data_IF_260785768264
#
_entry.id   IF_260785768264
#
_cell.length_a   1.000
_cell.length_b   1.000
_cell.length_c   1.000
_cell.angle_alpha   90.00
_cell.angle_beta   90.00
_cell.angle_gamma   90.00
#
_symmetry.space_group_name_H-M   'P 1'
#
loop_
_entity.id
_entity.type
_entity.pdbx_description
1 polymer ?
#
# COMPACT_ATOMS: atom_id res chain seq x y z
N UNK A 1 -3.68 -7.72 7.66
CA UNK A 1 -2.54 -6.49 8.55
C UNK A 1 -2.68 -5.48 7.21
N UNK A 2 -2.27 -4.29 8.01
CA UNK A 2 -1.68 -3.13 6.94
C UNK A 2 -0.35 -3.04 7.11
N UNK A 3 0.68 -2.85 5.66
CA UNK A 3 1.64 -2.51 5.62
C UNK A 3 1.30 -1.10 4.99
N UNK A 4 3.06 -0.27 5.56
CA UNK A 4 3.18 0.80 4.63
C UNK A 4 4.26 0.71 3.57
N UNK A 5 3.92 1.22 2.40
CA UNK A 5 5.21 1.39 1.62
C UNK A 5 5.45 2.60 1.26
N UNK A 6 6.47 3.18 0.84
CA UNK A 6 6.78 4.68 0.32
C UNK A 6 7.59 5.43 1.34
N UNK A 7 7.48 6.67 1.18
CA UNK A 7 8.15 7.27 1.97
C UNK A 7 7.29 8.61 2.69
N UNK A 8 7.75 8.40 4.04
CA UNK A 8 6.29 9.47 5.26
C UNK A 8 6.84 10.77 4.72
N UNK A 9 7.49 11.11 4.29
CA UNK A 9 7.48 12.87 4.19
C UNK A 9 6.87 13.10 2.63
N UNK A 10 6.17 12.30 1.59
CA UNK A 10 5.81 11.99 0.42
C UNK A 10 4.29 11.65 0.51
N UNK A 11 4.58 10.39 0.20
CA UNK A 11 4.15 9.53 -0.80
C UNK A 11 3.92 8.37 0.01
N UNK A 12 2.60 7.64 0.29
CA UNK A 12 2.47 6.46 1.49
C UNK A 12 1.07 5.72 0.36
N UNK A 13 1.53 4.21 0.59
CA UNK A 13 0.92 3.40 -0.07
C UNK A 13 0.48 2.48 1.44
N UNK A 14 -0.96 2.23 1.78
CA UNK A 14 -1.61 1.76 2.74
C UNK A 14 -1.83 0.25 1.85
N UNK A 15 -1.07 -0.78 1.92
CA UNK A 15 -1.68 -2.09 1.66
C UNK A 15 -2.41 -3.46 2.40
N UNK A 16 -3.28 -3.15 2.72
CA UNK A 16 -4.25 -3.94 3.59
C UNK A 16 -3.99 -5.49 3.13
N UNK A 17 -3.91 -6.74 3.41
CA UNK A 17 -3.99 -7.97 3.49
C UNK A 17 -4.64 -8.89 4.78
N UNK A 18 -5.34 -10.30 4.07
CA UNK A 18 -5.63 -11.32 4.57
C UNK A 18 -4.35 -11.71 5.52
N UNK A 19 -3.07 -11.83 5.39
CA UNK A 19 -2.47 -12.59 5.21
C UNK A 19 -0.77 -12.04 5.62
N UNK A 20 0.18 -12.74 6.10
CA UNK A 20 1.29 -11.93 6.45
C UNK A 20 2.23 -12.21 4.69
N UNK A 21 2.88 -10.95 4.35
CA UNK A 21 3.41 -10.90 3.20
C UNK A 21 4.54 -11.52 2.86
N UNK A 22 5.02 -12.72 2.50
CA UNK A 22 6.10 -13.31 1.97
C UNK A 22 6.99 -12.47 1.68
N UNK A 23 8.40 -12.84 1.67
CA UNK A 23 10.14 -12.19 1.39
C UNK A 23 9.27 -11.56 -0.31
N UNK A 24 9.36 -12.56 -0.96
CA UNK A 24 9.36 -12.80 -2.73
C UNK A 24 7.70 -11.49 -2.80
N UNK A 25 6.62 -11.50 -2.22
CA UNK A 25 5.64 -10.62 -2.17
C UNK A 25 6.19 -9.16 -2.12
N UNK A 26 6.46 -8.79 -0.99
CA UNK A 26 7.29 -7.95 -0.85
C UNK A 26 8.10 -7.50 -1.81
N UNK A 27 8.99 -7.74 -2.21
CA UNK A 27 10.17 -7.44 -3.23
C UNK A 27 9.29 -7.05 -4.82
N UNK A 28 8.16 -8.30 -4.71
CA UNK A 28 7.60 -8.00 -6.16
C UNK A 28 6.44 -6.29 -5.48
N UNK A 29 5.86 -5.82 -4.36
CA UNK A 29 5.39 -4.65 -4.09
C UNK A 29 6.31 -3.38 -4.04
N UNK A 30 7.49 -3.70 -3.81
CA UNK A 30 8.57 -2.57 -3.88
C UNK A 30 8.54 -2.17 -5.41
N UNK A 31 8.97 -3.16 -6.24
CA UNK A 31 8.95 -2.57 -7.84
C UNK A 31 7.66 -2.11 -8.06
N UNK A 32 6.78 -2.82 -7.92
CA UNK A 32 5.07 -1.86 -8.21
C UNK A 32 4.97 -0.71 -7.76
N UNK A 33 5.55 -0.41 -6.93
CA UNK A 33 5.80 1.26 -5.86
C UNK A 33 6.49 1.97 -6.55
N UNK A 34 7.63 1.35 -7.52
CA UNK A 34 8.57 2.18 -8.16
C UNK A 34 9.40 2.09 -7.05
N UNK A 35 10.04 0.44 -6.26
CA UNK A 35 11.38 0.67 -5.98
C UNK A 35 11.10 1.59 -4.42
N UNK A 36 9.76 1.91 -3.98
CA UNK A 36 9.50 2.30 -2.42
C UNK A 36 10.20 1.36 -1.67
N UNK A 37 10.27 1.92 -0.53
CA UNK A 37 10.55 0.63 0.60
C UNK A 37 9.33 0.31 1.56
N UNK A 38 9.27 -1.15 1.96
CA UNK A 38 8.53 -0.87 3.19
C UNK A 38 8.54 -0.31 3.98
N UNK A 39 8.00 0.15 4.88
CA UNK A 39 7.74 1.19 6.59
C UNK A 39 7.92 0.09 7.22
N UNK A 40 8.84 -0.17 8.38
CA UNK A 40 8.81 -1.22 9.40
C UNK A 40 8.37 -0.84 10.44
N UNK A 41 6.87 0.15 10.32
CA UNK A 41 6.22 0.64 11.28
C UNK A 41 4.88 0.27 11.43
N UNK A 42 3.96 0.13 12.41
CA UNK A 42 2.53 -0.65 12.57
C UNK A 42 1.75 0.87 12.33
N UNK A 43 1.96 1.86 12.82
CA UNK A 43 1.48 3.27 12.55
C UNK A 43 2.55 4.19 12.05
N UNK A 44 1.53 5.34 11.48
CA UNK A 44 2.47 6.23 10.94
C UNK A 44 1.97 7.54 11.87
N UNK A 45 2.67 8.34 12.39
CA UNK A 45 2.37 9.48 13.22
C UNK A 45 2.60 10.89 12.57
N UNK A 46 1.61 11.47 10.97
CA UNK A 46 2.04 11.99 10.84
C UNK A 46 0.47 12.95 9.84
N UNK A 47 0.58 13.89 8.95
CA UNK A 47 -0.26 14.11 8.18
C UNK A 47 -0.89 14.26 6.80
N UNK A 48 -1.91 13.23 6.13
CA UNK A 48 -2.12 12.76 4.97
C UNK A 48 -3.17 13.19 4.68
N UNK A 49 -3.35 13.28 3.24
CA UNK A 49 -4.57 13.18 2.88
C UNK A 49 -4.71 12.30 1.59
N UNK A 50 -5.29 11.45 1.83
CA UNK A 50 -6.05 10.58 1.11
C UNK A 50 -7.30 10.19 0.96
N UNK A 51 -8.38 9.28 0.25
CA UNK A 51 -9.93 8.90 0.30
C UNK A 51 -9.87 8.81 1.53
N UNK A 52 -11.78 8.50 1.99
CA UNK A 52 -12.07 8.83 3.16
C UNK A 52 -12.54 6.62 3.16
N UNK A 53 -12.23 6.31 4.37
CA UNK A 53 -11.82 5.03 4.66
C UNK A 53 -13.30 4.25 4.10
N UNK A 54 -14.59 5.26 4.00
CA UNK A 54 -15.53 4.09 3.80
C UNK A 54 -15.48 4.04 2.05
N UNK A 55 -14.66 5.05 1.13
CA UNK A 55 -14.57 5.32 -0.08
C UNK A 55 -13.77 3.76 -1.14
N UNK A 56 -14.30 3.46 -2.11
CA UNK A 56 -13.20 2.60 -2.30
C UNK A 56 -12.91 3.65 -3.59
N UNK A 57 -11.48 4.23 -4.46
CA UNK A 57 -11.53 4.44 -5.26
C UNK A 57 -11.00 3.94 -6.74
N UNK A 58 -11.16 4.18 -7.81
CA UNK A 58 -11.19 3.57 -9.20
C UNK A 58 -9.59 3.12 -8.89
N UNK A 59 -8.52 3.91 -8.72
CA UNK A 59 -7.42 3.50 -8.70
C UNK A 59 -7.25 2.54 -7.25
N UNK A 60 -7.86 2.62 -6.76
CA UNK A 60 -7.79 1.55 -5.37
C UNK A 60 -7.91 0.02 -6.27
N UNK A 61 -9.29 -0.13 -6.94
CA UNK A 61 -9.62 -1.20 -7.65
C UNK A 61 -8.29 -1.47 -8.41
N UNK A 62 -7.71 -0.74 -9.11
CA UNK A 62 -6.47 -1.69 -10.62
C UNK A 62 -5.51 -1.75 -9.52
N UNK A 63 -5.39 -1.00 -8.53
CA UNK A 63 -4.46 -1.86 -7.92
C UNK A 63 -4.28 -2.69 -7.24
N UNK A 64 -5.42 -3.25 -6.54
CA UNK A 64 -5.49 -4.28 -6.52
C UNK A 64 -5.29 -5.74 -7.09
N UNK A 65 -6.25 -5.43 -8.17
CA UNK A 65 -6.33 -6.35 -9.45
C UNK A 65 -5.03 -6.27 -9.80
N UNK A 66 -3.88 -5.22 -10.24
CA UNK A 66 -3.43 -5.77 -10.76
C UNK A 66 -1.80 -6.51 -9.96
N UNK A 67 -2.24 -6.33 -8.83
CA UNK A 67 -1.11 -7.17 -7.49
C UNK A 67 -2.04 -8.97 -7.35
N UNK A 68 -3.29 -8.81 -7.59
CA UNK A 68 -3.60 -9.77 -8.13
C UNK A 68 -3.23 -11.11 -9.43
N UNK A 69 -3.48 -9.79 -10.12
CA UNK A 69 -2.99 -10.51 -12.03
C UNK A 69 -0.86 -10.88 -11.83
N UNK A 70 -0.53 -9.71 -10.78
CA UNK A 70 1.27 -10.61 -10.53
C UNK A 70 1.31 -12.05 -9.46
N UNK A 71 0.08 -12.68 -9.53
CA UNK A 71 0.01 -13.65 -8.31
C UNK A 71 0.32 -13.44 -6.70
N UNK A 72 0.25 -12.07 -6.68
CA UNK A 72 0.44 -11.26 -5.03
C UNK A 72 -1.02 -12.01 -4.62
N UNK A 73 -1.59 -13.15 -4.39
CA UNK A 73 -2.89 -13.50 -3.19
C UNK A 73 -3.01 -12.55 -2.24
N UNK A 74 -4.32 -12.44 -1.68
CA UNK A 74 -4.97 -11.82 -0.18
C UNK A 74 -4.36 -10.68 0.05
N UNK A 75 -4.12 -9.81 -0.93
CA UNK A 75 -4.17 -8.50 -1.12
C UNK A 75 -6.20 -8.14 -1.17
N UNK A 76 -6.43 -7.26 -0.31
CA UNK A 76 -7.58 -6.69 0.23
C UNK A 76 -8.15 -5.62 -0.47
N UNK A 77 -7.21 -4.60 -0.21
CA UNK A 77 -7.05 -3.11 -0.94
C UNK A 77 -5.98 -2.38 -0.78
N UNK A 78 -5.92 -1.61 -1.55
CA UNK A 78 -4.15 -0.87 -1.64
C UNK A 78 -4.88 0.52 -2.12
N UNK A 79 -4.40 1.51 -0.94
CA UNK A 79 -4.87 2.81 -0.77
C UNK A 79 -3.22 3.79 -0.97
N UNK A 80 -3.83 5.37 -2.01
CA UNK A 80 -2.56 5.90 -1.76
C UNK A 80 -2.83 6.91 -0.89
N UNK A 81 -1.64 7.87 -0.15
CA UNK A 81 -1.69 8.87 0.64
C UNK A 81 -0.77 9.81 0.71
N UNK A 82 -1.31 11.20 0.25
CA UNK A 82 0.00 11.90 0.47
C UNK A 82 0.31 12.50 1.28
N UNK A 83 1.34 13.22 1.61
CA UNK A 83 1.62 13.80 2.92
C UNK A 83 1.78 15.01 3.08
N UNK A 84 0.87 15.62 3.98
CA UNK A 84 0.67 17.45 3.86
C UNK A 84 1.82 17.99 5.09
N UNK A 85 2.26 19.25 4.16
CA UNK A 85 2.91 20.04 5.55
C UNK A 85 2.01 20.48 7.15
#
# INVERSE_FOLDING_TARGET
>A
MIHFFGEARTKVFAVQTANELAKEDTNKLIWLFGNLPKLKVASLDAFFVGPRAAMITPWSTNATEITQNMGIKGIIRIEEFQAVP
#
